data_IF_187677394155
#
_entry.id   IF_187677394155
#
_cell.length_a   1.000
_cell.length_b   1.000
_cell.length_c   1.000
_cell.angle_alpha   90.00
_cell.angle_beta   90.00
_cell.angle_gamma   90.00
#
_symmetry.space_group_name_H-M   'P 1'
#
loop_
_entity.id
_entity.type
_entity.pdbx_description
1 polymer ?
#
# COMPACT_ATOMS: atom_id res chain seq x y z
N UNK A 1 3.02 -5.28 19.20
CA UNK A 1 3.81 -3.83 18.93
C UNK A 1 2.91 -3.29 17.60
N UNK A 2 2.53 -1.87 17.33
CA UNK A 2 1.28 -1.77 16.18
C UNK A 2 2.85 -1.08 15.59
N UNK A 3 2.63 -1.34 14.20
CA UNK A 3 3.66 -1.08 13.10
C UNK A 3 2.97 -0.51 11.28
N UNK A 4 3.47 0.12 11.14
CA UNK A 4 2.65 0.81 9.98
C UNK A 4 2.77 -0.04 8.33
N UNK A 5 1.98 -0.98 8.40
CA UNK A 5 1.63 -2.05 7.47
C UNK A 5 0.40 -1.77 6.09
N UNK A 6 0.49 -2.55 5.18
CA UNK A 6 -0.03 -2.09 3.82
C UNK A 6 -0.87 -3.63 3.89
N UNK A 7 -1.51 -3.69 3.25
CA UNK A 7 -2.24 -4.95 2.56
C UNK A 7 -2.94 -4.12 0.70
N UNK A 8 -2.29 -5.01 -0.44
CA UNK A 8 -3.33 -4.82 -1.54
C UNK A 8 -4.21 -6.03 -1.65
N UNK A 9 -5.19 -5.75 -1.55
CA UNK A 9 -6.74 -6.32 -2.16
C UNK A 9 -6.70 -6.79 -3.50
N UNK A 10 -7.16 -7.98 -3.94
CA UNK A 10 -7.68 -8.38 -5.20
C UNK A 10 -8.34 -7.64 -6.21
N UNK A 11 -9.27 -6.28 -5.57
CA UNK A 11 -9.92 -5.25 -6.16
C UNK A 11 -8.67 -4.59 -6.29
N UNK A 12 -7.73 -4.37 -5.76
CA UNK A 12 -6.64 -3.54 -6.09
C UNK A 12 -6.49 -2.40 -5.09
N UNK A 13 -7.23 -2.50 -4.18
CA UNK A 13 -7.35 -1.25 -2.60
C UNK A 13 -6.09 -1.62 -2.10
N UNK A 14 -5.24 -0.07 -2.12
CA UNK A 14 -4.49 -0.49 -0.78
C UNK A 14 -5.25 0.00 0.28
N UNK A 15 -5.39 -1.31 1.49
CA UNK A 15 -5.55 -0.76 3.12
C UNK A 15 -4.38 -0.37 3.74
N UNK A 16 -4.09 0.31 4.33
CA UNK A 16 -3.01 1.15 4.91
C UNK A 16 -3.17 1.57 6.30
N UNK A 17 -2.15 1.25 7.46
CA UNK A 17 -2.19 1.71 9.06
C UNK A 17 -1.41 1.35 9.54
N UNK A 18 -1.32 1.35 10.90
CA UNK A 18 -0.70 1.06 11.62
C UNK A 18 -1.16 0.01 12.28
N UNK A 19 -1.13 -1.29 13.03
CA UNK A 19 -1.49 -2.35 13.16
C UNK A 19 -0.25 -3.24 13.48
N UNK A 20 -1.10 -4.41 14.58
CA UNK A 20 -0.06 -5.56 14.74
C UNK A 20 0.60 -6.49 13.79
N UNK A 21 -1.40 -6.62 13.14
CA UNK A 21 -1.16 -7.82 11.61
C UNK A 21 -1.16 -7.23 10.26
N UNK A 22 -0.78 -7.99 9.35
CA UNK A 22 -1.46 -7.45 8.13
C UNK A 22 -2.74 -7.61 7.74
N UNK A 23 -3.18 -8.76 8.65
CA UNK A 23 -4.36 -9.18 8.32
C UNK A 23 -5.63 -8.23 8.92
N UNK A 24 -4.62 -7.35 9.79
CA UNK A 24 -5.63 -6.32 10.84
C UNK A 24 -6.26 -5.61 9.57
N UNK A 25 -5.74 -5.37 8.32
CA UNK A 25 -6.37 -4.32 7.31
C UNK A 25 -7.12 -4.58 6.59
N UNK A 26 -7.43 -5.80 6.47
CA UNK A 26 -8.36 -6.57 5.45
C UNK A 26 -9.83 -6.55 6.05
N UNK A 27 -10.73 -5.92 5.12
CA UNK A 27 -12.22 -5.68 5.71
C UNK A 27 -12.81 -7.27 5.38
N UNK A 28 -13.84 -7.45 5.65
CA UNK A 28 -14.87 -8.84 5.37
C UNK A 28 -14.90 -8.48 3.85
N UNK A 29 -14.96 -9.95 3.30
CA UNK A 29 -14.82 -10.03 2.04
C UNK A 29 -13.38 -9.78 0.91
N UNK A 30 -12.91 -9.31 1.61
CA UNK A 30 -11.65 -8.86 0.86
C UNK A 30 -10.24 -10.09 0.74
N UNK A 31 -9.74 -10.23 -0.25
CA UNK A 31 -8.79 -10.97 -0.46
C UNK A 31 -7.70 -10.40 -0.61
N UNK A 32 -5.90 -10.89 -0.08
CA UNK A 32 -5.26 -10.31 -0.28
C UNK A 32 -4.52 -11.01 -1.20
N UNK A 33 -3.47 -9.96 -2.28
CA UNK A 33 -2.59 -10.20 -3.30
C UNK A 33 -1.02 -9.95 -2.26
N UNK A 34 -0.75 -9.48 -1.36
CA UNK A 34 0.45 -9.21 -0.90
C UNK A 34 0.76 -7.98 0.12
N UNK A 35 1.60 -7.62 1.05
CA UNK A 35 1.28 -6.85 1.95
C UNK A 35 2.96 -5.97 1.90
N UNK A 36 2.90 -5.52 3.02
CA UNK A 36 4.45 -4.63 3.25
C UNK A 36 4.17 -3.90 4.53
N UNK A 37 5.13 -2.69 3.93
CA UNK A 37 5.07 -1.69 5.61
C UNK A 37 5.50 -0.29 4.43
N UNK A 38 4.86 0.90 5.33
CA UNK A 38 4.93 2.27 4.47
C UNK A 38 5.31 2.97 5.68
N UNK A 39 5.98 4.07 4.96
CA UNK A 39 6.14 5.01 5.78
C UNK A 39 6.14 6.68 4.86
N UNK A 40 6.16 7.89 5.37
CA UNK A 40 6.14 8.94 4.59
C UNK A 40 6.96 9.45 4.72
N UNK A 41 7.60 9.77 3.33
CA UNK A 41 8.81 10.79 3.51
C UNK A 41 8.34 12.38 3.12
N UNK A 42 8.54 13.41 4.12
CA UNK A 42 7.37 14.49 4.42
C UNK A 42 8.36 15.51 3.37
N UNK A 43 10.25 15.12 3.39
CA UNK A 43 10.85 16.13 2.60
C UNK A 43 10.36 16.56 0.59
N UNK A 44 9.90 15.00 0.45
CA UNK A 44 9.53 14.69 -0.94
C UNK A 44 8.41 14.49 -1.02
N UNK A 45 7.24 14.68 0.28
CA UNK A 45 6.15 14.53 -0.10
C UNK A 45 5.90 12.88 -0.48
N UNK A 46 5.90 12.18 -0.03
CA UNK A 46 6.13 10.82 -0.78
C UNK A 46 5.55 9.68 0.54
N UNK A 47 4.60 9.15 -0.11
CA UNK A 47 4.16 7.26 0.48
C UNK A 47 4.94 6.26 -0.12
N UNK A 48 6.02 5.93 0.74
CA UNK A 48 6.68 4.79 0.43
C UNK A 48 6.20 3.46 0.76
N UNK A 49 6.34 2.62 -0.29
CA UNK A 49 6.03 1.20 0.09
C UNK A 49 6.57 0.55 -0.23
N UNK A 50 7.14 -0.56 0.76
CA UNK A 50 8.05 -1.41 0.93
C UNK A 50 7.70 -3.31 0.83
N UNK A 51 7.17 -3.65 -0.23
CA UNK A 51 6.88 -5.20 0.39
C UNK A 51 7.03 -5.75 0.78
N UNK A 52 7.54 -5.89 2.09
CA UNK A 52 7.67 -7.12 2.57
C UNK A 52 6.73 -7.57 3.64
N UNK A 53 6.34 -8.84 3.80
CA UNK A 53 5.16 -9.49 4.11
C UNK A 53 5.23 -10.61 4.91
N UNK A 54 5.27 -11.09 5.82
CA UNK A 54 5.75 -12.50 5.96
C UNK A 54 4.32 -13.65 6.12
N UNK A 55 3.37 -12.61 6.03
CA UNK A 55 1.98 -13.21 6.11
C UNK A 55 1.68 -13.63 4.75
N UNK A 56 1.64 -12.65 3.41
CA UNK A 56 0.82 -12.44 2.51
C UNK A 56 2.10 -12.33 1.30
N UNK A 57 3.54 -12.27 1.62
CA UNK A 57 4.22 -11.96 0.53
C UNK A 57 4.49 -10.92 0.18
N UNK A 58 5.00 -10.45 -0.75
CA UNK A 58 5.26 -9.13 -1.80
C UNK A 58 4.18 -9.09 -2.72
N UNK A 59 4.08 -7.79 -2.71
CA UNK A 59 3.17 -7.59 -3.99
C UNK A 59 4.47 -7.22 -5.60
N UNK A 60 3.42 -8.19 -6.33
CA UNK A 60 4.14 -7.62 -7.78
C UNK A 60 4.10 -6.47 -8.30
N UNK A 61 5.30 -6.30 -9.14
CA UNK A 61 5.04 -4.46 -9.78
C UNK A 61 3.77 -4.53 -10.76
N UNK A 62 3.22 -5.49 -11.00
CA UNK A 62 1.82 -5.55 -12.36
C UNK A 62 1.00 -5.16 -11.19
N UNK A 63 0.72 -5.66 -10.16
CA UNK A 63 -0.35 -5.23 -8.85
C UNK A 63 -0.09 -4.37 -8.01
N UNK A 64 0.75 -3.99 -8.24
CA UNK A 64 0.83 -2.24 -7.40
C UNK A 64 0.70 -1.17 -8.50
N UNK A 65 0.57 -1.14 -9.76
CA UNK A 65 0.50 -0.19 -10.69
C UNK A 65 -0.72 0.17 -11.25
N UNK A 66 -1.66 -0.32 -10.52
CA UNK A 66 -2.79 -0.20 -10.37
C UNK A 66 -3.93 0.32 -9.18
N UNK A 67 -3.22 0.50 -8.20
CA UNK A 67 -3.31 1.01 -7.30
C UNK A 67 -4.87 1.40 -6.96
N UNK A 68 -6.03 1.46 -5.70
CA UNK A 68 -6.92 2.25 -5.38
C UNK A 68 -6.53 3.14 -3.88
N UNK A 69 -5.94 4.00 -3.66
CA UNK A 69 -5.35 4.86 -3.29
C UNK A 69 -6.55 5.30 -1.88
N UNK A 70 -6.44 5.62 -0.74
CA UNK A 70 -6.95 6.17 0.46
C UNK A 70 -6.66 7.91 -0.28
N UNK A 71 -8.10 8.70 -0.60
CA UNK A 71 -8.08 9.90 -0.78
C UNK A 71 -7.60 10.49 0.11
N UNK A 72 -7.19 10.35 1.08
CA UNK A 72 -6.22 11.32 2.52
C UNK A 72 -4.51 11.32 1.65
N UNK A 73 -4.43 10.52 1.22
CA UNK A 73 -2.89 10.30 0.09
C UNK A 73 -3.00 11.29 -1.22
N UNK A 74 -4.05 11.54 -1.71
CA UNK A 74 -4.59 12.57 -2.78
C UNK A 74 -3.31 13.77 -2.47
N UNK A 75 -2.63 13.49 -4.03
CA UNK A 75 -1.41 14.83 -3.88
C UNK A 75 -0.31 14.72 -3.31
N UNK A 76 0.32 13.05 -2.94
CA UNK A 76 1.88 12.64 -2.12
C UNK A 76 1.87 12.18 -3.73
N UNK A 77 3.29 12.15 -3.62
CA UNK A 77 3.83 10.94 -4.61
C UNK A 77 3.41 9.87 -3.78
N UNK A 78 3.94 8.40 -4.99
CA UNK A 78 3.40 7.12 -4.01
C UNK A 78 4.92 6.40 -4.94
N UNK A 79 5.68 5.69 -3.92
CA UNK A 79 6.84 5.01 -4.66
C UNK A 79 6.31 3.29 -3.76
N UNK A 80 7.29 2.63 -4.75
CA UNK A 80 7.44 0.82 -4.47
C UNK A 80 8.83 0.66 -4.62
N UNK A 81 9.22 -0.11 -3.44
CA UNK A 81 10.68 0.28 -3.47
C UNK A 81 11.26 1.37 -3.91
N UNK A 82 11.17 2.04 -3.53
CA UNK A 82 12.26 3.00 -4.54
C UNK A 82 11.62 3.93 -5.73
N UNK A 83 10.54 3.51 -6.43
CA UNK A 83 9.93 3.10 -7.80
C UNK A 83 8.32 3.83 -7.75
N UNK A 84 8.93 5.50 -8.55
CA UNK A 84 7.86 6.16 -8.15
C UNK A 84 6.82 5.40 -9.02
N UNK A 85 5.74 5.70 -8.84
CA UNK A 85 4.27 5.08 -9.14
C UNK A 85 3.57 6.29 -10.09
N UNK A 86 3.28 6.11 -11.35
CA UNK A 86 2.69 7.67 -12.14
C UNK A 86 1.09 7.58 -11.67
N UNK A 87 1.07 8.80 -11.40
CA UNK A 87 0.19 9.12 -11.16
C UNK A 87 -1.64 9.03 -11.78
N UNK A 88 -0.88 9.06 -13.23
CA UNK A 88 -1.93 8.59 -13.72
C UNK A 88 -2.82 6.97 -13.49
N UNK A 89 -1.84 6.20 -13.18
CA UNK A 89 -1.95 4.85 -12.83
C UNK A 89 -2.79 4.84 -11.18
N UNK A 90 -2.66 5.59 -10.59
CA UNK A 90 -3.12 5.48 -9.67
C UNK A 90 -4.26 6.23 -9.07
N UNK A 91 -5.35 5.16 -8.35
CA UNK A 91 -6.60 5.61 -8.31
C UNK A 91 -6.86 6.09 -6.72
N UNK A 92 -7.89 7.11 -6.00
CA UNK A 92 -8.01 7.63 -5.23
C UNK A 92 -9.47 7.20 -4.75
N UNK A 93 -9.72 6.63 -3.84
CA UNK A 93 -11.25 6.58 -3.25
C UNK A 93 -11.14 7.19 -1.69
#
# INVERSE_FOLDING_TARGET
MLHPKFVITRAGYLRIGTVRMHRDLLQLGDRCLGGGYWEIDYVDNCLELSGRSYDYGEPRWCEITTLLVPQSYRGMGIRYEGKELATVRVRYY
#
